data_IF_863666393143
#
_entry.id   IF_863666393143
#
_cell.length_a   1.000
_cell.length_b   1.000
_cell.length_c   1.000
_cell.angle_alpha   90.00
_cell.angle_beta   90.00
_cell.angle_gamma   90.00
#
_symmetry.space_group_name_H-M   'P 1'
#
loop_
_entity.id
_entity.type
_entity.pdbx_description
1 polymer ?
#
# COMPACT_ATOMS: atom_id res chain seq x y z
N UNK A 1 2.44 26.44 -25.91
CA UNK A 1 3.35 26.43 -24.47
C UNK A 1 4.47 25.44 -25.08
N UNK A 2 5.76 26.10 -24.79
CA UNK A 2 7.05 26.02 -25.39
C UNK A 2 7.55 24.55 -24.73
N UNK A 3 7.31 23.12 -25.12
CA UNK A 3 8.23 22.07 -24.78
C UNK A 3 9.46 22.07 -25.53
N UNK A 4 10.38 21.80 -24.00
CA UNK A 4 12.18 21.50 -23.90
C UNK A 4 11.99 20.15 -23.75
N UNK A 5 13.31 19.19 -24.59
CA UNK A 5 14.51 18.51 -24.59
C UNK A 5 14.84 19.00 -24.04
N UNK A 6 15.77 17.95 -23.19
CA UNK A 6 16.47 18.41 -22.02
C UNK A 6 17.95 17.23 -22.25
N UNK A 7 18.85 17.60 -22.88
CA UNK A 7 19.88 16.29 -22.67
C UNK A 7 20.29 15.62 -21.42
N UNK A 8 20.69 15.07 -21.34
CA UNK A 8 20.74 14.18 -19.90
C UNK A 8 22.14 12.93 -19.98
N UNK A 9 22.54 12.41 -18.99
CA UNK A 9 23.27 11.18 -18.98
C UNK A 9 22.74 9.90 -18.28
N UNK A 10 22.68 8.53 -18.92
CA UNK A 10 22.37 7.44 -17.75
C UNK A 10 22.91 7.44 -16.53
N UNK A 11 22.23 7.19 -15.66
CA UNK A 11 22.73 6.64 -13.87
C UNK A 11 22.72 5.26 -13.80
N UNK A 12 23.55 4.80 -13.55
CA UNK A 12 24.24 3.56 -13.29
C UNK A 12 23.62 2.51 -11.99
N UNK A 13 22.81 3.67 -10.97
CA UNK A 13 21.78 2.53 -10.11
C UNK A 13 20.17 3.01 -10.34
N UNK A 14 19.65 3.03 -10.97
CA UNK A 14 18.35 3.10 -11.23
C UNK A 14 17.40 1.80 -11.65
N UNK A 15 18.23 1.37 -10.78
CA UNK A 15 17.56 -0.59 -11.35
C UNK A 15 16.33 -0.53 -9.79
N UNK A 16 15.15 -0.90 -10.39
CA UNK A 16 14.19 -0.96 -9.70
C UNK A 16 14.13 -2.14 -8.60
N UNK A 17 13.55 -1.92 -7.42
CA UNK A 17 13.33 -3.75 -6.74
C UNK A 17 12.28 -4.08 -7.01
N UNK A 18 11.29 -5.00 -5.80
CA UNK A 18 10.16 -5.55 -5.75
C UNK A 18 9.47 -4.94 -6.03
N UNK A 19 9.37 -3.25 -5.18
CA UNK A 19 8.44 -2.76 -5.11
C UNK A 19 8.77 -0.75 -5.55
N UNK A 20 9.63 -1.02 -7.11
CA UNK A 20 9.96 0.02 -7.45
C UNK A 20 11.42 0.77 -7.23
N UNK A 21 11.72 1.69 -7.84
CA UNK A 21 13.02 2.13 -7.08
C UNK A 21 13.02 2.83 -6.34
N UNK A 22 14.22 3.19 -5.32
CA UNK A 22 13.87 3.87 -3.58
C UNK A 22 15.83 3.89 -3.28
N UNK A 23 15.89 4.72 -3.39
CA UNK A 23 17.22 5.79 -2.91
C UNK A 23 16.97 7.14 -1.68
N UNK A 24 17.82 7.19 -1.02
CA UNK A 24 18.01 8.70 -0.74
C UNK A 24 17.57 9.32 -1.25
N UNK A 25 16.24 10.37 -0.68
CA UNK A 25 15.92 11.64 -1.11
C UNK A 25 17.13 12.41 -2.12
N UNK A 26 18.31 12.95 -1.16
CA UNK A 26 19.22 13.37 -2.14
C UNK A 26 19.68 12.78 -3.42
N UNK A 27 19.76 11.65 -4.13
CA UNK A 27 20.08 10.78 -4.49
C UNK A 27 18.93 11.27 -5.91
N UNK A 28 17.77 11.62 -5.88
CA UNK A 28 16.05 12.12 -6.11
C UNK A 28 16.44 13.36 -6.46
N UNK A 29 16.98 14.11 -5.74
CA UNK A 29 16.89 15.56 -6.36
C UNK A 29 18.45 15.96 -6.78
N UNK A 30 19.10 14.89 -7.04
CA UNK A 30 20.40 14.92 -8.02
C UNK A 30 19.71 15.07 -9.82
N UNK A 31 20.20 16.28 -9.81
CA UNK A 31 20.25 16.93 -11.33
C UNK A 31 19.40 15.93 -12.58
N UNK A 32 18.27 15.55 -12.79
CA UNK A 32 18.28 14.77 -14.24
C UNK A 32 17.68 13.39 -13.46
N UNK A 33 17.58 12.87 -12.09
CA UNK A 33 18.18 11.75 -11.77
C UNK A 33 15.94 11.34 -11.88
N UNK A 34 15.58 12.22 -11.33
CA UNK A 34 13.88 11.53 -11.11
C UNK A 34 13.92 11.75 -12.73
N UNK A 35 13.78 12.58 -13.53
CA UNK A 35 13.56 13.27 -15.26
C UNK A 35 14.04 11.88 -15.66
N UNK A 36 15.09 11.01 -15.63
CA UNK A 36 15.64 10.10 -16.43
C UNK A 36 14.43 9.01 -16.31
N UNK A 37 14.29 8.28 -15.41
CA UNK A 37 13.21 7.42 -14.17
C UNK A 37 12.28 7.70 -14.88
N UNK A 38 11.84 8.55 -15.09
CA UNK A 38 10.05 8.97 -15.66
C UNK A 38 10.01 9.46 -17.27
N UNK A 39 11.28 9.74 -17.62
CA UNK A 39 11.24 9.55 -18.85
C UNK A 39 11.06 8.26 -19.77
N UNK A 40 11.76 7.16 -18.69
CA UNK A 40 11.95 6.15 -19.49
C UNK A 40 10.24 5.03 -18.79
N UNK A 41 10.09 5.96 -18.21
CA UNK A 41 8.40 5.41 -17.96
C UNK A 41 7.12 5.26 -19.37
N UNK A 42 7.66 6.54 -19.45
CA UNK A 42 6.60 7.06 -21.02
C UNK A 42 7.75 6.42 -22.14
N UNK A 43 8.92 5.94 -22.75
CA UNK A 43 9.21 5.86 -23.37
C UNK A 43 9.20 4.42 -23.63
N UNK A 44 9.04 3.47 -22.63
CA UNK A 44 8.19 2.15 -23.03
C UNK A 44 6.67 2.12 -22.92
N UNK A 45 6.21 2.89 -21.77
CA UNK A 45 4.61 2.94 -21.87
C UNK A 45 4.13 4.02 -22.91
N UNK A 46 4.05 3.82 -23.85
CA UNK A 46 3.57 4.69 -25.25
C UNK A 46 2.53 4.78 -25.12
N UNK A 47 1.40 3.88 -24.79
CA UNK A 47 0.09 3.83 -24.22
C UNK A 47 -0.22 4.77 -23.29
N UNK A 48 0.44 5.71 -22.56
CA UNK A 48 0.27 6.94 -21.78
C UNK A 48 0.17 7.98 -22.89
N UNK A 49 0.90 7.89 -24.27
CA UNK A 49 0.50 9.15 -24.69
C UNK A 49 -1.01 9.15 -25.12
N UNK A 50 -1.82 9.99 -25.16
CA UNK A 50 -2.99 10.04 -25.40
C UNK A 50 -3.47 9.89 -24.22
N UNK A 51 -3.35 8.88 -23.14
CA UNK A 51 -3.81 8.19 -22.57
C UNK A 51 -4.12 9.03 -20.96
N UNK A 52 -3.80 8.24 -20.07
CA UNK A 52 -4.66 8.76 -18.60
C UNK A 52 -3.89 7.96 -17.70
N UNK A 53 -3.27 9.09 -16.77
CA UNK A 53 -2.95 7.91 -15.36
C UNK A 53 -2.67 8.00 -13.82
N UNK A 54 -2.89 7.50 -12.96
CA UNK A 54 -3.13 8.28 -11.85
C UNK A 54 -1.45 8.88 -11.24
N UNK A 55 -1.51 9.79 -10.32
CA UNK A 55 -0.56 10.39 -9.70
C UNK A 55 -0.67 10.76 -8.03
N UNK A 56 0.44 10.21 -7.34
CA UNK A 56 0.05 10.42 -5.91
C UNK A 56 1.23 9.98 -5.18
N UNK A 57 1.21 9.88 -3.89
CA UNK A 57 2.06 8.46 -3.02
C UNK A 57 1.90 9.16 -1.51
N UNK A 58 2.59 8.74 -0.56
CA UNK A 58 2.30 8.99 0.77
C UNK A 58 2.93 9.85 1.55
N UNK A 59 3.11 11.08 0.92
CA UNK A 59 3.23 12.62 1.21
C UNK A 59 4.73 12.51 2.10
N UNK A 60 5.61 11.84 1.70
CA UNK A 60 7.09 12.01 2.52
C UNK A 60 7.71 12.84 1.61
N UNK A 61 8.71 13.42 2.58
CA UNK A 61 9.79 14.52 1.74
C UNK A 61 10.18 14.56 0.70
N UNK A 62 9.84 15.28 -0.32
CA UNK A 62 10.08 15.52 -2.28
C UNK A 62 8.85 15.14 -2.71
N UNK A 63 7.43 14.23 -1.97
CA UNK A 63 6.45 13.48 -2.47
C UNK A 63 6.00 15.67 -3.62
N UNK A 64 5.61 16.54 -3.09
CA UNK A 64 5.47 17.59 -3.87
C UNK A 64 5.92 18.05 -5.11
N UNK A 65 7.35 18.31 -4.32
CA UNK A 65 8.03 18.20 -5.50
C UNK A 65 8.29 17.41 -7.03
N UNK A 66 8.19 15.98 -7.00
CA UNK A 66 8.27 15.30 -7.89
C UNK A 66 6.97 15.00 -8.47
N UNK A 67 5.85 15.25 -8.00
CA UNK A 67 4.74 15.44 -8.80
C UNK A 67 4.88 17.03 -9.75
N UNK A 68 5.32 17.66 -9.35
CA UNK A 68 5.17 18.70 -10.36
C UNK A 68 5.78 18.51 -11.04
N UNK A 69 7.36 18.09 -11.22
CA UNK A 69 8.33 17.50 -12.09
C UNK A 69 7.76 16.62 -13.24
N UNK A 70 6.57 15.57 -12.58
CA UNK A 70 6.21 14.56 -13.05
C UNK A 70 5.19 14.95 -14.01
N UNK A 71 4.38 16.12 -13.59
CA UNK A 71 2.91 16.28 -14.13
C UNK A 71 3.85 17.56 -15.29
N UNK A 72 4.70 18.25 -15.20
CA UNK A 72 5.56 18.60 -16.58
C UNK A 72 5.79 17.64 -17.52
N UNK A 73 6.43 16.70 -16.92
CA UNK A 73 7.08 15.79 -18.42
C UNK A 73 6.18 14.77 -18.86
N UNK A 74 4.82 14.65 -17.96
CA UNK A 74 3.72 13.81 -18.72
C UNK A 74 2.89 15.22 -20.28
N UNK A 75 2.71 16.66 -19.36
CA UNK A 75 2.56 17.10 -20.51
C UNK A 75 3.70 17.03 -21.65
N UNK A 76 4.72 17.00 -21.58
CA UNK A 76 5.61 17.41 -22.94
C UNK A 76 5.39 15.88 -23.47
N UNK A 77 5.12 14.87 -23.03
CA UNK A 77 5.02 13.54 -23.73
C UNK A 77 3.65 13.16 -23.91
N UNK A 78 2.87 13.89 -24.26
CA UNK A 78 1.91 13.93 -24.69
C UNK A 78 0.79 13.67 -24.12
N UNK A 79 0.47 13.27 -22.55
CA UNK A 79 -0.31 12.41 -21.80
C UNK A 79 -1.68 13.48 -21.80
N UNK A 80 -2.84 12.75 -21.88
CA UNK A 80 -3.87 13.21 -22.28
C UNK A 80 -4.83 13.74 -20.48
N UNK A 81 -4.50 12.63 -19.74
CA UNK A 81 -4.70 13.04 -18.30
C UNK A 81 -4.01 12.94 -17.60
N UNK A 82 -3.66 13.53 -16.57
CA UNK A 82 -3.30 12.82 -15.11
C UNK A 82 -4.11 13.35 -14.03
N UNK A 83 -4.47 12.21 -13.07
CA UNK A 83 -5.83 11.67 -11.75
C UNK A 83 -4.73 12.26 -10.61
N UNK A 84 -4.89 13.20 -9.82
CA UNK A 84 -3.62 13.26 -8.77
C UNK A 84 -4.55 13.08 -7.28
N UNK A 85 -4.52 12.96 -7.00
CA UNK A 85 -4.78 12.75 -5.17
C UNK A 85 -4.88 14.40 -4.48
N UNK A 86 -5.56 15.13 -4.19
CA UNK A 86 -5.59 15.90 -3.35
C UNK A 86 -4.32 16.28 -2.45
N UNK A 87 -3.54 17.38 -2.42
CA UNK A 87 -2.18 17.63 -1.71
C UNK A 87 -1.46 16.78 -2.15
N UNK A 88 -1.36 16.00 -3.29
CA UNK A 88 -0.37 14.34 -3.71
C UNK A 88 -0.35 13.59 -3.11
N UNK A 89 -1.69 13.43 -2.35
CA UNK A 89 -1.55 12.14 -1.25
C UNK A 89 -2.78 11.38 -2.20
N UNK A 90 -1.90 10.06 -2.11
CA UNK A 90 -2.62 8.63 -2.26
C UNK A 90 -1.95 7.44 -1.42
N UNK A 91 -2.75 7.14 -0.90
CA UNK A 91 -2.48 5.52 -0.53
C UNK A 91 -2.16 4.53 -1.58
N UNK A 92 -1.07 3.16 -1.65
CA UNK A 92 -1.15 2.61 -2.84
C UNK A 92 -2.25 1.69 -2.57
N UNK A 93 -2.92 1.16 -2.03
CA UNK A 93 -4.09 0.38 -2.18
C UNK A 93 -5.22 1.55 -2.47
N UNK A 94 -5.33 2.94 -2.92
CA UNK A 94 -6.32 3.81 -3.10
C UNK A 94 -5.57 4.44 -4.00
N UNK A 95 -4.81 3.83 -4.57
CA UNK A 95 -4.24 4.11 -5.99
C UNK A 95 -4.52 3.24 -7.19
N UNK A 96 -4.39 1.78 -6.71
CA UNK A 96 -4.87 0.77 -7.13
C UNK A 96 -6.79 0.53 -7.43
N UNK A 97 -7.37 1.04 -6.84
CA UNK A 97 -8.51 1.60 -6.47
C UNK A 97 -9.15 2.37 -7.22
N UNK A 98 -8.20 3.35 -7.72
CA UNK A 98 -8.68 4.68 -8.46
C UNK A 98 -8.05 4.55 -10.25
N UNK A 99 -7.12 3.90 -10.11
CA UNK A 99 -6.24 2.89 -11.45
C UNK A 99 -7.98 2.42 -12.46
N UNK A 100 -8.17 1.33 -11.43
CA UNK A 100 -9.34 0.26 -11.88
C UNK A 100 -10.85 0.98 -12.32
N UNK A 101 -11.35 1.92 -11.19
CA UNK A 101 -12.07 2.91 -11.55
C UNK A 101 -12.14 3.52 -12.52
N UNK A 102 -11.13 4.34 -12.73
CA UNK A 102 -11.26 5.25 -13.72
C UNK A 102 -10.48 4.88 -15.18
N UNK A 103 -9.98 3.30 -15.09
CA UNK A 103 -9.95 2.84 -16.14
C UNK A 103 -8.75 3.49 -16.61
N UNK A 104 -7.61 4.06 -15.96
CA UNK A 104 -6.76 4.23 -16.51
C UNK A 104 -5.19 3.56 -16.97
N UNK A 105 -4.51 4.19 -18.15
CA UNK A 105 -3.13 3.42 -18.11
C UNK A 105 -2.50 2.78 -17.67
N UNK A 106 -2.29 3.25 -16.34
CA UNK A 106 -1.79 2.91 -15.29
C UNK A 106 -1.68 4.24 -13.99
N UNK A 107 -0.30 3.68 -13.25
CA UNK A 107 -0.17 4.85 -11.93
C UNK A 107 1.55 5.29 -11.94
N UNK A 108 1.84 5.88 -11.37
CA UNK A 108 2.76 6.56 -10.67
C UNK A 108 2.74 6.48 -9.40
N UNK A 109 3.46 6.30 -8.31
CA UNK A 109 2.90 5.99 -6.84
C UNK A 109 4.18 6.13 -6.32
N UNK A 110 4.42 7.44 -5.52
CA UNK A 110 5.29 7.96 -4.88
C UNK A 110 5.70 7.72 -3.36
N UNK A 111 6.81 6.18 -2.94
CA UNK A 111 6.71 5.95 -1.76
C UNK A 111 7.76 5.04 -1.77
N UNK A 112 8.64 4.88 -0.35
CA UNK A 112 9.23 4.17 0.02
C UNK A 112 9.06 2.72 1.13
N UNK A 113 7.28 2.59 0.69
CA UNK A 113 6.61 1.75 2.04
C UNK A 113 7.41 2.21 3.26
N UNK A 114 7.61 1.07 3.96
CA UNK A 114 7.67 1.24 5.42
C UNK A 114 9.17 1.99 6.13
N UNK A 115 9.81 2.49 4.92
CA UNK A 115 11.32 3.28 5.33
C UNK A 115 10.92 4.76 5.71
N UNK A 116 12.35 4.74 6.64
CA UNK A 116 12.03 6.78 7.24
C UNK A 116 12.18 7.37 5.83
N UNK A 117 10.93 8.45 6.22
CA UNK A 117 11.09 9.65 5.59
C UNK A 117 11.74 11.04 6.39
N UNK A 118 12.11 11.68 5.14
CA UNK A 118 12.72 13.38 5.65
C UNK A 118 13.78 13.57 4.49
N UNK A 119 14.34 14.67 4.59
CA UNK A 119 15.63 15.20 3.70
C UNK A 119 16.59 14.29 3.41
N UNK A 120 16.64 13.62 4.43
CA UNK A 120 18.39 12.54 4.67
C UNK A 120 17.41 11.13 4.33
N UNK A 121 16.30 10.77 3.87
CA UNK A 121 15.93 9.22 4.34
C UNK A 121 15.05 9.04 2.81
N UNK A 122 14.49 8.06 3.17
CA UNK A 122 14.26 7.52 1.36
C UNK A 122 12.89 8.23 0.76
N UNK A 123 13.37 7.66 -0.32
CA UNK A 123 12.15 8.24 -1.58
C UNK A 123 12.15 7.11 -2.24
N UNK A 124 10.92 6.80 -3.13
CA UNK A 124 10.57 6.08 -3.64
C UNK A 124 9.49 6.14 -5.04
N UNK A 125 9.83 5.27 -6.11
CA UNK A 125 9.12 5.16 -7.29
C UNK A 125 8.61 4.43 -8.00
N UNK A 126 7.59 3.86 -8.15
CA UNK A 126 6.83 3.02 -8.81
C UNK A 126 5.83 3.21 -10.15
N UNK A 127 5.66 2.27 -10.73
CA UNK A 127 4.79 2.25 -11.73
C UNK A 127 3.75 0.81 -12.03
N UNK A 128 2.02 1.44 -11.56
CA UNK A 128 1.58 0.29 -11.46
C UNK A 128 0.62 0.54 -12.96
N UNK A 129 0.38 -0.72 -13.55
CA UNK A 129 0.13 -1.17 -14.76
C UNK A 129 -1.34 -0.90 -14.77
N UNK A 130 -2.51 -0.50 -15.76
CA UNK A 130 -3.88 -0.62 -16.07
C UNK A 130 -4.75 -1.75 -14.80
N UNK A 131 -4.71 -2.98 -14.56
CA UNK A 131 -4.82 -3.37 -13.90
C UNK A 131 -4.73 -2.80 -12.34
N UNK A 132 -3.79 -1.70 -12.20
CA UNK A 132 -3.85 -1.57 -10.71
C UNK A 132 -3.12 -2.16 -9.66
N UNK A 133 -2.36 -3.21 -10.24
CA UNK A 133 -1.15 -4.00 -9.65
C UNK A 133 0.23 -2.98 -9.92
N UNK A 134 1.81 -3.94 -9.12
CA UNK A 134 2.57 -3.34 -9.60
C UNK A 134 3.13 -3.96 -10.99
N UNK A 135 3.97 -3.38 -11.67
CA UNK A 135 4.48 -3.31 -13.08
C UNK A 135 5.17 -4.75 -13.11
N UNK A 136 4.54 -6.03 -14.16
CA UNK A 136 5.15 -7.53 -14.48
C UNK A 136 6.85 -7.22 -14.41
N UNK A 137 7.23 -8.00 -14.17
CA UNK A 137 8.94 -7.86 -14.64
C UNK A 137 9.91 -7.63 -16.31
N UNK A 138 8.58 -8.01 -16.87
CA UNK A 138 9.13 -7.68 -17.90
C UNK A 138 8.89 -6.33 -18.30
N UNK A 139 8.00 -5.21 -17.81
CA UNK A 139 7.99 -3.81 -17.96
C UNK A 139 8.78 -3.49 -17.38
N UNK A 140 9.11 -4.06 -16.03
CA UNK A 140 10.15 -3.24 -15.41
C UNK A 140 11.71 -3.71 -15.50
N UNK A 141 12.20 -4.39 -16.07
CA UNK A 141 13.05 -4.09 -16.83
C UNK A 141 13.41 -3.76 -18.09
N UNK A 142 11.97 -3.57 -18.76
CA UNK A 142 12.27 -2.94 -20.07
C UNK A 142 12.58 -1.57 -19.80
N UNK A 143 12.26 -0.77 -18.81
CA UNK A 143 12.40 0.32 -18.32
C UNK A 143 13.19 0.56 -17.46
N UNK A 144 14.37 -0.23 -16.76
CA UNK A 144 15.60 0.09 -16.29
C UNK A 144 16.59 -0.36 -17.58
N UNK A 145 15.93 -1.15 -18.44
CA UNK A 145 17.21 -1.20 -19.77
C UNK A 145 16.89 0.25 -20.66
N UNK A 146 15.53 1.00 -20.51
CA UNK A 146 16.00 2.72 -21.11
C UNK A 146 16.84 3.50 -20.26
N UNK A 147 16.47 3.14 -19.02
CA UNK A 147 17.67 4.70 -17.79
C UNK A 147 19.05 3.99 -18.48
N UNK A 148 19.65 3.17 -18.90
CA UNK A 148 20.80 2.91 -19.12
C UNK A 148 21.37 3.68 -20.54
N UNK A 149 20.23 3.60 -21.30
CA UNK A 149 20.20 4.26 -22.81
C UNK A 149 19.70 5.83 -23.05
N UNK A 150 19.27 6.25 -22.08
CA UNK A 150 19.02 7.33 -21.92
C UNK A 150 19.44 9.14 -22.30
N UNK A 151 19.57 9.39 -23.03
CA UNK A 151 20.23 10.66 -23.88
C UNK A 151 19.23 11.98 -23.44
N UNK A 152 17.92 12.00 -23.58
CA UNK A 152 17.24 12.92 -23.55
C UNK A 152 16.08 12.99 -22.60
N UNK A 153 15.53 13.98 -21.54
CA UNK A 153 13.91 13.86 -21.65
C UNK A 153 12.99 15.06 -22.06
N UNK A 154 11.96 15.16 -21.69
CA UNK A 154 10.98 16.12 -22.10
C UNK A 154 10.05 16.55 -20.78
N UNK A 155 10.43 18.07 -20.96
CA UNK A 155 9.71 18.88 -20.07
C UNK A 155 8.82 20.10 -20.45
N UNK A 156 8.19 20.79 -19.56
CA UNK A 156 7.55 22.49 -19.65
C UNK A 156 8.08 22.92 -19.08
N UNK A 157 8.32 24.19 -18.92
CA UNK A 157 8.18 25.65 -18.28
C UNK A 157 6.95 25.96 -18.29
N UNK A 158 6.42 25.64 -16.95
CA UNK A 158 5.10 26.71 -16.67
C UNK A 158 4.96 26.59 -14.82
N UNK A 159 3.59 26.92 -14.36
CA UNK A 159 3.65 27.48 -13.13
C UNK A 159 3.17 26.57 -12.42
N UNK A 160 3.28 25.81 -11.37
CA UNK A 160 3.04 25.04 -10.07
C UNK A 160 1.55 24.53 -10.20
N UNK A 161 1.05 23.37 -10.81
CA UNK A 161 -0.33 22.90 -10.19
C UNK A 161 -1.16 23.29 -8.72
N UNK A 162 -1.58 23.87 -8.95
CA UNK A 162 -2.58 23.73 -7.35
C UNK A 162 -2.98 22.11 -6.96
N UNK A 163 -2.27 21.39 -6.06
CA UNK A 163 -2.65 20.51 -5.60
C UNK A 163 -3.45 20.21 -4.45
N UNK A 164 -4.29 21.56 -3.80
CA UNK A 164 -4.88 21.18 -2.79
C UNK A 164 -6.15 22.17 -2.88
N UNK A 165 -6.44 22.30 -4.12
CA UNK A 165 -7.64 22.45 -4.72
C UNK A 165 -8.64 21.17 -5.35
N UNK A 166 -9.63 20.69 -5.20
CA UNK A 166 -9.81 19.60 -5.95
C UNK A 166 -10.61 20.58 -7.33
N UNK A 167 -10.86 19.80 -7.94
CA UNK A 167 -11.02 20.05 -9.93
C UNK A 167 -9.97 19.91 -10.67
N UNK A 168 -10.57 20.44 -11.94
CA UNK A 168 -9.32 20.45 -13.27
C UNK A 168 -8.66 21.58 -13.12
N UNK A 169 -7.56 21.54 -13.68
CA UNK A 169 -6.55 22.05 -14.33
C UNK A 169 -6.15 21.51 -15.32
N UNK A 170 -5.57 22.55 -16.28
CA UNK A 170 -4.69 22.01 -17.55
C UNK A 170 -3.26 22.59 -18.03
N UNK A 171 -2.13 22.11 -18.64
CA UNK A 171 -1.27 22.03 -18.63
C UNK A 171 -0.89 21.86 -20.01
N UNK A 172 -0.76 22.68 -21.45
CA UNK A 172 -0.98 22.84 -22.68
C UNK A 172 -2.54 22.06 -22.61
N UNK A 173 -2.19 20.95 -23.77
CA UNK A 173 -3.51 19.94 -23.97
C UNK A 173 -3.72 18.66 -22.43
N UNK A 174 -2.72 18.83 -21.59
CA UNK A 174 -3.11 17.98 -20.55
C UNK A 174 -4.26 18.26 -19.92
N UNK A 175 -5.07 17.51 -19.38
CA UNK A 175 -5.74 17.82 -18.47
C UNK A 175 -4.95 17.22 -17.09
N UNK A 176 -5.18 17.99 -15.78
CA UNK A 176 -5.06 17.55 -14.38
C UNK A 176 -5.69 17.56 -13.66
N UNK A 177 -6.34 16.63 -13.27
CA UNK A 177 -7.67 16.50 -11.93
C UNK A 177 -7.05 16.07 -10.77
N UNK A 178 -7.33 16.75 -9.95
CA UNK A 178 -7.23 16.62 -8.87
C UNK A 178 -8.84 16.31 -7.97
N UNK A 179 -8.50 15.34 -7.11
CA UNK A 179 -9.74 14.49 -6.61
C UNK A 179 -9.26 14.36 -4.96
N UNK A 180 -10.38 13.95 -4.35
CA UNK A 180 -10.53 13.39 -3.09
C UNK A 180 -9.55 12.08 -2.79
N UNK A 181 -8.81 11.81 -2.45
CA UNK A 181 -8.06 10.98 -2.32
C UNK A 181 -8.57 9.40 -1.63
N UNK A 182 -9.60 9.94 -0.71
CA UNK A 182 -10.32 9.01 0.51
C UNK A 182 -12.00 8.45 -0.39
N UNK A 183 -12.24 9.32 -1.21
CA UNK A 183 -13.51 9.28 -1.04
C UNK A 183 -14.12 8.14 -2.03
N UNK A 184 -13.18 7.91 -3.24
CA UNK A 184 -13.77 6.26 -3.96
C UNK A 184 -12.98 5.09 -3.27
N UNK A 185 -12.22 5.38 -2.18
CA UNK A 185 -11.55 4.04 -1.54
C UNK A 185 -12.78 3.64 -0.27
N UNK A 186 -13.40 4.76 0.50
CA UNK A 186 -13.95 4.66 1.35
C UNK A 186 -14.98 4.06 0.85
N UNK A 187 -15.78 4.68 -0.37
CA UNK A 187 -16.98 4.19 -1.03
C UNK A 187 -16.92 2.26 -1.41
N UNK A 188 -15.50 2.22 -2.00
CA UNK A 188 -15.38 0.87 -1.94
C UNK A 188 -15.51 -0.17 -0.75
N UNK A 189 -14.79 0.48 0.22
CA UNK A 189 -14.83 -0.54 1.69
C UNK A 189 -16.51 -0.47 2.29
N UNK A 190 -17.19 0.51 2.00
CA UNK A 190 -18.53 0.49 2.45
C UNK A 190 -19.16 -0.15 2.14
N UNK A 191 -19.12 -0.56 0.38
CA UNK A 191 -19.32 -1.79 -0.23
C UNK A 191 -19.07 -3.70 0.22
N UNK A 192 -17.48 -3.42 0.60
CA UNK A 192 -17.01 -5.07 1.09
C UNK A 192 -17.46 -5.23 2.33
N UNK A 193 -17.59 -4.36 3.40
CA UNK A 193 -18.22 -4.19 4.92
C UNK A 193 -18.89 -4.36 5.08
N UNK A 194 -19.36 -4.50 6.36
CA UNK A 194 -21.09 -4.42 6.58
C UNK A 194 -21.05 -3.58 8.04
N UNK A 195 -21.02 -1.86 7.30
CA UNK A 195 -20.35 -0.72 8.07
C UNK A 195 -21.72 -0.82 9.37
N UNK A 196 -23.04 -1.51 9.00
CA UNK A 196 -24.08 -0.85 9.68
C UNK A 196 -23.45 -2.21 11.48
N UNK A 197 -23.08 -2.97 11.54
CA UNK A 197 -22.62 -3.67 12.05
C UNK A 197 -21.68 -3.18 12.76
N UNK A 198 -21.09 -2.54 11.98
CA UNK A 198 -19.47 -2.29 12.77
C UNK A 198 -19.79 -0.91 13.58
N UNK A 199 -20.63 -0.43 13.03
CA UNK A 199 -21.40 1.05 14.09
C UNK A 199 -22.01 0.48 15.53
N UNK A 200 -22.75 -0.31 15.43
CA UNK A 200 -23.58 -1.33 16.59
C UNK A 200 -22.54 -2.00 17.44
N UNK A 201 -21.29 -2.38 17.02
CA UNK A 201 -19.96 -2.73 18.25
C UNK A 201 -19.47 -1.76 18.28
N UNK A 202 -19.75 -0.16 17.65
CA UNK A 202 -19.10 0.80 18.52
C UNK A 202 -20.11 1.55 19.40
N UNK A 203 -21.33 1.77 18.90
CA UNK A 203 -22.02 2.13 19.98
C UNK A 203 -22.49 1.31 20.68
N UNK A 204 -22.57 0.31 20.98
CA UNK A 204 -22.62 -0.83 22.23
C UNK A 204 -22.15 -0.07 23.38
N UNK A 205 -20.81 0.59 22.94
CA UNK A 205 -20.25 1.36 24.91
C UNK A 205 -19.30 0.35 25.42
N UNK A 206 -19.12 -1.14 24.79
CA UNK A 206 -18.67 -2.46 25.52
C UNK A 206 -17.22 -2.46 24.93
N UNK A 207 -16.90 -1.91 23.46
CA UNK A 207 -16.26 -1.63 22.90
C UNK A 207 -14.89 -0.95 22.61
N UNK A 208 -13.94 -0.70 22.92
CA UNK A 208 -12.49 -0.28 22.23
C UNK A 208 -11.75 -0.29 21.45
N UNK A 209 -11.60 0.89 20.56
CA UNK A 209 -10.01 0.39 19.90
C UNK A 209 -8.77 1.32 19.28
N UNK A 210 -8.14 1.28 19.05
CA UNK A 210 -6.58 2.26 18.63
C UNK A 210 -6.46 1.89 16.90
N UNK A 211 -6.31 2.87 16.47
CA UNK A 211 -5.66 2.63 15.02
C UNK A 211 -4.68 3.66 14.89
N UNK A 212 -3.06 3.03 14.99
CA UNK A 212 -1.86 3.92 14.68
C UNK A 212 -1.74 4.46 13.31
N UNK A 213 -1.85 5.46 12.66
CA UNK A 213 -1.54 6.01 11.60
C UNK A 213 0.22 5.90 11.35
N UNK A 214 0.43 6.17 12.10
CA UNK A 214 2.46 6.63 12.49
C UNK A 214 2.56 7.46 11.30
N UNK A 215 1.79 8.77 11.91
CA UNK A 215 2.04 10.16 11.15
C UNK A 215 2.41 10.02 9.34
N UNK A 216 1.70 8.88 9.24
CA UNK A 216 2.03 8.20 7.36
C UNK A 216 0.07 8.80 6.54
N UNK A 217 0.23 7.77 5.42
CA UNK A 217 -0.72 8.43 4.43
C UNK A 217 -2.39 8.11 4.92
N UNK A 218 -2.60 6.98 5.45
CA UNK A 218 -3.94 6.53 5.89
C UNK A 218 -4.50 6.69 7.61
N UNK A 219 -3.99 7.91 7.81
CA UNK A 219 -4.26 9.05 8.82
C UNK A 219 -5.90 9.59 8.47
N UNK A 220 -5.75 10.32 7.06
CA UNK A 220 -7.00 10.96 6.40
C UNK A 220 -8.20 9.23 6.48
N UNK A 221 -7.44 8.56 5.62
CA UNK A 221 -8.55 7.63 5.25
C UNK A 221 -9.06 6.57 6.62
N UNK A 222 -7.73 6.45 7.37
CA UNK A 222 -8.88 5.74 9.06
C UNK A 222 -9.65 6.74 9.89
N UNK A 223 -9.69 7.93 9.73
CA UNK A 223 -10.52 8.77 10.65
C UNK A 223 -11.21 9.07 9.65
N UNK A 224 -11.87 9.42 8.74
CA UNK A 224 -13.22 9.33 7.65
C UNK A 224 -13.60 8.35 7.49
N UNK A 225 -13.15 7.04 7.69
CA UNK A 225 -13.87 5.54 7.67
C UNK A 225 -14.16 5.04 8.73
N UNK A 226 -13.26 5.04 10.26
CA UNK A 226 -13.53 4.91 11.29
C UNK A 226 -14.13 5.53 12.25
N UNK A 227 -13.83 7.21 12.39
CA UNK A 227 -14.80 7.89 13.16
C UNK A 227 -15.87 8.55 12.77
N UNK A 228 -15.29 9.13 11.18
CA UNK A 228 -17.10 10.07 10.77
C UNK A 228 -18.09 8.99 9.91
N UNK A 229 -17.56 7.38 9.57
CA UNK A 229 -18.41 6.95 9.18
C UNK A 229 -18.88 5.53 9.47
N UNK A 230 -18.16 5.46 10.58
CA UNK A 230 -18.25 4.02 11.55
C UNK A 230 -18.78 4.47 13.15
N UNK A 231 -18.35 6.29 13.64
CA UNK A 231 -18.74 6.45 14.28
C UNK A 231 -17.79 6.02 15.68
N UNK A 232 -16.58 5.73 15.03
CA UNK A 232 -15.66 5.50 16.41
C UNK A 232 -15.14 6.64 17.22
N UNK A 233 -15.07 7.10 18.13
CA UNK A 233 -15.08 8.03 19.18
C UNK A 233 -14.16 8.62 18.25
N UNK A 234 -14.27 10.22 18.83
CA UNK A 234 -12.67 10.91 18.15
C UNK A 234 -11.77 10.57 18.87
N UNK A 235 -10.20 10.48 18.19
CA UNK A 235 -9.47 10.17 18.82
C UNK A 235 -9.10 8.96 18.73
N UNK A 236 -9.98 7.73 18.16
CA UNK A 236 -9.61 6.66 17.82
C UNK A 236 -8.17 6.22 17.02
N UNK A 237 -8.16 6.97 15.98
CA UNK A 237 -6.93 7.28 15.23
C UNK A 237 -5.86 7.79 15.70
N UNK A 238 -5.17 7.87 16.48
CA UNK A 238 -3.88 8.76 16.73
C UNK A 238 -2.79 8.63 15.92
N UNK A 239 -1.95 9.70 15.75
CA UNK A 239 -1.19 10.10 14.34
C UNK A 239 -1.54 10.25 13.51
N UNK A 240 -2.70 10.51 13.41
CA UNK A 240 -3.43 10.84 12.05
C UNK A 240 -3.55 11.65 10.70
N UNK A 241 -2.18 12.80 11.09
CA UNK A 241 -2.08 13.89 10.52
C UNK A 241 -0.51 13.19 9.89
N UNK A 242 -0.67 13.00 8.36
CA UNK A 242 0.80 12.61 7.97
C UNK A 242 1.50 13.74 7.71
N UNK A 243 2.82 13.34 7.98
CA UNK A 243 4.00 14.27 8.18
C UNK A 243 5.03 14.06 7.22
N UNK A 244 6.07 14.62 6.87
CA UNK A 244 7.00 14.62 5.42
C UNK A 244 8.14 13.49 6.21
N UNK A 245 8.39 13.33 7.57
CA UNK A 245 9.35 12.79 7.85
C UNK A 245 8.78 11.12 9.06
N UNK A 246 7.00 11.16 8.75
CA UNK A 246 6.19 10.40 9.90
C UNK A 246 6.23 10.73 10.92
N UNK A 247 6.83 12.21 11.77
CA UNK A 247 6.83 12.49 12.90
C UNK A 247 8.44 12.39 13.35
N UNK A 248 9.47 12.24 12.44
CA UNK A 248 10.24 11.56 12.66
C UNK A 248 10.73 9.42 13.01
N UNK A 249 9.66 8.73 12.70
CA UNK A 249 9.62 7.79 13.40
C UNK A 249 10.05 7.03 11.78
N UNK A 250 10.06 5.81 12.42
CA UNK A 250 9.69 4.62 11.18
C UNK A 250 8.48 3.77 11.10
N UNK A 251 7.93 4.16 9.88
CA UNK A 251 6.54 4.13 9.59
C UNK A 251 5.88 2.44 9.09
N UNK A 252 6.83 1.64 9.79
CA UNK A 252 6.36 -0.10 9.96
C UNK A 252 5.48 -0.41 11.02
N UNK A 253 4.92 -1.44 10.81
CA UNK A 253 3.94 -1.68 11.80
C UNK A 253 4.26 -3.11 12.44
N UNK A 254 5.16 -2.88 12.83
CA UNK A 254 5.44 -3.99 13.87
C UNK A 254 5.90 -3.68 15.38
N UNK A 255 5.75 -5.24 16.17
CA UNK A 255 5.98 -4.84 17.26
C UNK A 255 6.96 -3.73 18.20
N UNK A 256 8.04 -3.27 17.20
CA UNK A 256 9.45 -2.39 17.79
C UNK A 256 8.77 -1.01 17.43
N UNK A 257 8.65 -0.56 16.36
CA UNK A 257 8.05 0.69 15.41
C UNK A 257 7.08 1.33 16.33
N UNK A 258 5.78 0.45 16.20
CA UNK A 258 4.33 0.59 16.46
C UNK A 258 4.10 0.74 17.99
N UNK A 259 5.53 1.01 19.21
CA UNK A 259 5.45 0.75 20.34
C UNK A 259 4.41 1.42 21.06
N UNK A 260 3.96 2.60 20.01
CA UNK A 260 2.83 4.05 21.27
C UNK A 260 1.36 2.80 21.58
N UNK A 261 0.62 2.04 19.84
CA UNK A 261 -0.42 1.40 19.82
C UNK A 261 0.01 -0.01 20.42
N UNK A 262 0.97 -0.72 20.21
CA UNK A 262 1.47 -1.67 21.62
C UNK A 262 1.43 -1.40 22.63
N UNK A 263 1.29 -0.49 23.37
CA UNK A 263 1.46 0.00 24.62
C UNK A 263 0.13 -0.03 25.04
N UNK A 264 -0.78 0.53 24.07
CA UNK A 264 -2.62 0.83 24.37
C UNK A 264 -3.30 -0.40 24.33
N UNK A 265 -2.11 -1.41 23.29
CA UNK A 265 -3.02 -2.78 23.59
C UNK A 265 -2.36 -3.48 24.78
N UNK A 266 -1.78 -3.33 25.62
CA UNK A 266 -1.25 -4.17 26.57
C UNK A 266 -1.28 -3.71 28.03
N UNK A 267 -1.23 -4.53 28.71
CA UNK A 267 -1.85 -4.02 30.53
C UNK A 267 -3.50 -4.69 30.87
N UNK A 268 -4.12 -3.67 31.75
CA UNK A 268 -4.75 -3.81 32.50
C UNK A 268 -6.18 -3.13 31.74
N UNK A 269 -5.41 -1.46 31.20
CA UNK A 269 -6.65 -0.82 30.68
C UNK A 269 -6.26 -0.88 28.87
N UNK A 270 -5.73 -1.78 28.63
CA UNK A 270 -5.32 -2.24 26.99
C UNK A 270 -7.02 -2.24 26.61
N UNK A 271 -7.30 -1.82 25.30
CA UNK A 271 -8.32 -1.70 24.54
C UNK A 271 -8.56 -3.22 24.30
N UNK A 272 -9.88 -3.31 23.44
CA UNK A 272 -10.25 -4.38 22.95
C UNK A 272 -9.59 -4.89 21.67
N UNK A 273 -9.46 -3.82 20.56
CA UNK A 273 -8.21 -4.71 19.42
C UNK A 273 -8.14 -3.34 19.19
N UNK A 274 -6.33 -3.05 18.58
CA UNK A 274 -5.78 -2.26 17.94
C UNK A 274 -4.77 -2.57 16.70
N UNK A 275 -4.72 -1.10 16.09
CA UNK A 275 -4.10 -1.74 14.93
C UNK A 275 -3.21 -1.11 14.32
N UNK A 276 -2.25 -0.98 13.75
CA UNK A 276 -1.28 0.25 12.83
C UNK A 276 -1.56 -0.13 11.30
N UNK A 277 -0.92 1.04 10.42
CA UNK A 277 -0.59 0.93 9.30
C UNK A 277 0.96 1.45 8.59
N UNK A 278 1.52 1.04 7.60
CA UNK A 278 2.97 1.76 7.37
C UNK A 278 2.41 3.05 6.53
N UNK A 279 3.58 3.19 5.87
CA UNK A 279 4.19 4.69 5.46
C UNK A 279 2.90 5.25 4.39
N UNK A 280 2.88 4.04 2.96
CA UNK A 280 1.79 4.29 2.10
C UNK A 280 0.34 3.43 2.06
N UNK A 281 0.41 2.66 3.56
CA UNK A 281 -1.01 1.89 3.79
C UNK A 281 -1.14 0.77 3.20
N UNK A 282 -0.17 0.06 2.90
CA UNK A 282 -0.48 -1.03 2.02
C UNK A 282 -0.30 -2.15 3.30
N UNK A 283 0.32 -2.42 4.41
CA UNK A 283 0.56 -3.08 5.61
C UNK A 283 -0.60 -2.81 6.69
N UNK A 284 -0.41 -3.93 7.64
CA UNK A 284 -1.32 -3.93 8.53
C UNK A 284 -0.57 -4.66 9.75
N UNK A 285 -0.66 -3.86 11.17
CA UNK A 285 -0.49 -5.05 12.29
C UNK A 285 -1.95 -5.06 13.12
N UNK A 286 -2.31 -6.08 13.43
CA UNK A 286 -3.24 -7.06 14.10
C UNK A 286 -3.07 -6.94 15.88
N UNK A 287 -3.95 -6.22 16.64
CA UNK A 287 -3.63 -6.83 18.09
C UNK A 287 -5.29 -6.98 18.88
N UNK A 288 -5.09 -7.78 19.39
CA UNK A 288 -5.77 -8.03 20.51
C UNK A 288 -6.02 -6.83 21.89
N UNK A 289 -6.67 -7.05 23.00
CA UNK A 289 -6.25 -7.26 24.33
C UNK A 289 -5.25 -8.67 25.00
N UNK A 290 -3.84 -7.50 25.23
CA UNK A 290 -2.84 -7.91 25.66
C UNK A 290 -2.25 -9.73 24.43
N UNK A 291 -2.72 -9.44 23.24
CA UNK A 291 -2.79 -10.11 22.52
C UNK A 291 -2.07 -9.74 20.67
N UNK A 292 -0.97 -10.43 20.14
CA UNK A 292 -0.57 -10.09 18.91
C UNK A 292 -0.90 -11.16 18.35
N UNK A 293 -1.63 -10.67 16.69
CA UNK A 293 -2.05 -11.94 15.73
C UNK A 293 -0.55 -11.76 14.96
N UNK A 294 -0.28 -12.88 14.65
CA UNK A 294 1.37 -12.87 13.83
C UNK A 294 0.51 -12.51 12.17
N UNK A 295 1.00 -11.73 11.28
CA UNK A 295 0.59 -11.94 9.86
C UNK A 295 0.36 -12.86 9.40
N UNK A 296 1.02 -14.12 9.61
CA UNK A 296 0.63 -15.61 9.03
C UNK A 296 -1.30 -15.98 9.56
N UNK A 297 -0.98 -16.21 10.86
CA UNK A 297 -2.28 -16.23 11.38
C UNK A 297 -3.49 -14.96 10.65
N UNK A 298 -2.96 -14.19 10.57
CA UNK A 298 -4.04 -13.24 10.50
C UNK A 298 -4.70 -13.33 8.80
N UNK A 299 -3.75 -13.81 7.87
CA UNK A 299 -4.16 -14.46 6.74
C UNK A 299 -5.42 -15.86 6.45
N UNK A 300 -4.57 -16.42 7.50
CA UNK A 300 -5.15 -17.92 7.78
C UNK A 300 -7.07 -17.76 8.47
N UNK A 301 -7.19 -16.55 9.08
CA UNK A 301 -8.28 -16.22 10.03
C UNK A 301 -9.14 -15.81 9.30
N UNK A 302 -8.73 -14.44 8.16
CA UNK A 302 -9.59 -13.92 7.54
C UNK A 302 -10.27 -15.18 6.13
N UNK A 303 -9.43 -16.29 5.78
CA UNK A 303 -9.54 -17.30 4.76
C UNK A 303 -10.64 -17.84 5.38
N UNK A 304 -10.86 -18.50 6.84
CA UNK A 304 -11.43 -19.23 7.73
C UNK A 304 -12.90 -19.11 7.95
N UNK A 305 -12.86 -17.35 7.52
CA UNK A 305 -14.21 -16.60 7.82
C UNK A 305 -14.73 -15.58 7.46
N UNK A 306 -14.14 -15.48 6.06
CA UNK A 306 -14.41 -14.91 4.76
C UNK A 306 -15.79 -14.71 4.33
N UNK A 307 -16.26 -15.70 4.74
CA UNK A 307 -17.96 -15.79 4.67
C UNK A 307 -18.73 -15.20 5.42
N UNK A 308 -18.20 -14.58 6.64
CA UNK A 308 -18.64 -13.48 7.47
C UNK A 308 -18.85 -11.97 7.07
N UNK A 309 -18.07 -11.65 5.96
CA UNK A 309 -18.11 -10.63 5.25
C UNK A 309 -18.55 -10.60 4.31
N UNK A 310 -19.00 -9.25 4.27
CA UNK A 310 -20.64 -9.34 2.96
C UNK A 310 -19.91 -9.25 1.71
N UNK A 311 -18.54 -8.67 1.41
CA UNK A 311 -18.85 -8.86 -0.24
C UNK A 311 -17.74 -9.81 -0.04
N UNK A 312 -17.71 -11.16 0.56
CA UNK A 312 -17.27 -12.75 0.38
C UNK A 312 -18.13 -13.90 1.59
N UNK A 313 -19.06 -13.34 1.26
CA UNK A 313 -20.70 -13.91 1.69
C UNK A 313 -20.91 -14.94 0.67
N UNK A 314 -20.11 -14.74 -0.78
CA UNK A 314 -20.90 -16.13 -1.58
C UNK A 314 -19.87 -17.17 -1.37
N UNK A 315 -18.67 -17.16 -0.85
CA UNK A 315 -17.28 -17.96 -0.86
C UNK A 315 -16.16 -17.19 -1.85
N UNK A 316 -14.95 -17.50 -1.09
CA UNK A 316 -13.67 -17.49 -1.96
C UNK A 316 -13.28 -18.47 -2.96
N UNK A 317 -12.62 -18.05 -3.98
CA UNK A 317 -12.13 -18.56 -5.24
C UNK A 317 -11.09 -19.64 -4.88
N UNK A 318 -9.96 -18.72 -3.76
CA UNK A 318 -8.82 -19.61 -3.67
C UNK A 318 -8.39 -18.47 -2.51
N UNK A 319 -7.14 -19.15 -2.20
CA UNK A 319 -5.77 -18.26 -1.38
C UNK A 319 -4.82 -18.20 -1.87
N UNK A 320 -3.91 -17.52 -1.40
CA UNK A 320 -2.66 -17.60 -1.85
C UNK A 320 -1.58 -16.93 -0.86
N UNK A 321 -0.42 -17.63 -0.50
CA UNK A 321 1.06 -16.80 0.27
C UNK A 321 2.08 -16.97 -0.26
N UNK A 322 2.93 -16.42 0.40
CA UNK A 322 4.19 -15.84 -0.02
C UNK A 322 5.02 -17.18 0.56
N UNK A 323 6.17 -17.75 -0.29
CA UNK A 323 6.99 -19.03 0.37
C UNK A 323 7.49 -18.92 2.27
N UNK A 324 7.75 -17.83 2.22
CA UNK A 324 8.49 -17.52 3.69
C UNK A 324 6.86 -17.23 4.68
N UNK A 325 5.79 -16.97 4.03
CA UNK A 325 4.56 -17.28 5.15
C UNK A 325 4.57 -18.50 5.73
N UNK A 326 3.74 -18.91 6.83
CA UNK A 326 3.24 -20.23 7.35
C UNK A 326 2.06 -21.04 6.18
N UNK A 327 1.97 -22.35 6.76
CA UNK A 327 1.00 -23.42 6.10
C UNK A 327 -0.18 -23.08 6.94
N UNK A 328 -0.28 -21.77 7.37
CA UNK A 328 -2.00 -21.65 8.31
C UNK A 328 -2.60 -21.60 7.13
N UNK A 329 -2.44 -20.37 6.47
CA UNK A 329 -3.78 -20.71 4.70
C UNK A 329 -3.76 -22.47 4.21
N UNK A 330 -2.93 -23.05 4.20
CA UNK A 330 -2.81 -24.20 3.61
C UNK A 330 -3.99 -24.94 3.71
N UNK A 331 -3.81 -24.84 5.50
CA UNK A 331 -4.32 -26.33 6.40
C UNK A 331 -6.07 -25.39 6.19
N UNK A 332 -6.67 -24.20 6.60
CA UNK A 332 -7.39 -23.39 5.86
C UNK A 332 -7.96 -23.86 4.61
N UNK A 333 -7.50 -23.81 3.29
CA UNK A 333 -7.58 -24.22 2.02
C UNK A 333 -8.04 -25.65 1.60
N UNK A 334 -7.54 -26.50 2.83
CA UNK A 334 -7.44 -27.95 2.22
C UNK A 334 -8.87 -28.31 3.19
N UNK A 335 -9.01 -27.95 4.18
CA UNK A 335 -10.71 -28.16 5.00
C UNK A 335 -11.41 -27.26 4.44
N UNK A 336 -11.89 -26.12 3.43
CA UNK A 336 -12.45 -25.59 2.89
C UNK A 336 -12.95 -26.08 1.24
N UNK A 337 -11.87 -26.99 1.07
CA UNK A 337 -12.29 -27.40 -0.81
C UNK A 337 -11.24 -26.46 -1.43
N UNK A 338 -10.71 -25.50 -1.27
CA UNK A 338 -9.82 -24.50 -1.63
C UNK A 338 -8.30 -24.33 -2.32
N UNK A 339 -8.25 -24.00 -3.63
CA UNK A 339 -6.79 -23.64 -3.97
C UNK A 339 -6.09 -23.37 -3.04
N UNK A 340 -4.77 -23.56 -2.52
CA UNK A 340 -3.65 -22.68 -2.11
C UNK A 340 -2.51 -22.68 -2.79
N UNK A 341 -2.15 -21.60 -3.09
CA UNK A 341 -0.69 -21.22 -4.04
C UNK A 341 0.04 -21.03 -3.17
N UNK A 342 1.54 -21.19 -3.29
CA UNK A 342 2.48 -20.30 -2.82
C UNK A 342 3.01 -19.97 -4.11
N UNK A 343 3.48 -18.62 -3.77
CA UNK A 343 4.49 -17.90 -4.57
C UNK A 343 5.77 -17.32 -3.88
N UNK A 344 6.74 -17.00 -4.87
CA UNK A 344 7.92 -16.46 -4.58
C UNK A 344 7.32 -14.98 -3.76
N UNK A 345 8.15 -14.06 -2.81
CA UNK A 345 7.99 -13.03 -2.53
C UNK A 345 7.67 -11.66 -2.94
N UNK A 346 6.64 -10.72 -3.18
CA UNK A 346 6.12 -9.92 -4.16
C UNK A 346 5.15 -9.95 -4.86
N UNK A 347 4.63 -8.82 -4.42
CA UNK A 347 2.73 -8.49 -4.86
C UNK A 347 2.62 -9.09 -6.19
N UNK A 348 3.80 -8.37 -7.05
CA UNK A 348 3.21 -8.90 -8.53
C UNK A 348 3.05 -10.80 -8.88
N UNK A 349 3.51 -11.43 -7.94
CA UNK A 349 2.51 -12.51 -8.01
C UNK A 349 1.05 -12.73 -7.87
N UNK A 350 0.82 -12.35 -6.64
CA UNK A 350 -0.35 -12.52 -6.54
C UNK A 350 -1.42 -11.91 -7.29
N UNK A 351 -0.97 -10.53 -8.24
CA UNK A 351 -1.53 -10.00 -9.01
C UNK A 351 -2.05 -10.96 -10.04
N UNK A 352 -1.37 -11.58 -10.82
CA UNK A 352 -1.11 -12.35 -11.53
C UNK A 352 -2.59 -13.73 -11.41
N UNK A 353 -2.36 -14.30 -9.94
CA UNK A 353 -3.74 -15.34 -9.73
C UNK A 353 -4.82 -14.57 -9.58
N UNK A 354 -5.01 -13.46 -9.37
CA UNK A 354 -6.27 -12.08 -8.84
C UNK A 354 -6.98 -12.16 -10.16
N UNK A 355 -5.91 -11.81 -11.35
CA UNK A 355 -6.26 -11.30 -12.59
C UNK A 355 -6.85 -12.85 -13.42
N UNK A 356 -6.28 -14.02 -12.69
CA UNK A 356 -6.66 -14.94 -13.75
C UNK A 356 -7.91 -15.75 -12.44
N UNK A 357 -8.58 -14.93 -11.38
CA UNK A 357 -9.64 -15.22 -10.67
C UNK A 357 -9.70 -17.06 -10.05
N UNK A 358 -7.67 -16.99 -9.38
CA UNK A 358 -7.72 -18.59 -9.42
C UNK A 358 -8.08 -18.15 -7.88
N UNK A 359 -7.52 -16.85 -6.77
CA UNK A 359 -7.52 -16.64 -5.63
C UNK A 359 -9.01 -15.65 -5.33
N UNK A 360 -9.02 -14.98 -4.41
CA UNK A 360 -9.44 -14.16 -3.66
C UNK A 360 -9.08 -12.94 -2.72
N UNK A 361 -7.90 -14.00 -1.75
CA UNK A 361 -7.32 -13.23 -0.72
C UNK A 361 -5.59 -14.02 -0.78
N UNK A 362 -4.76 -13.19 -0.39
CA UNK A 362 -3.42 -13.29 -0.35
C UNK A 362 -2.88 -13.04 0.75
N UNK A 363 -1.84 -12.90 1.22
CA UNK A 363 -0.76 -12.10 2.19
C UNK A 363 0.50 -12.61 2.09
N UNK A 364 1.15 -11.93 3.12
CA UNK A 364 3.18 -12.22 3.33
C UNK A 364 3.03 -12.00 4.97
N UNK A 365 4.04 -12.74 5.36
CA UNK A 365 4.53 -12.79 6.77
C UNK A 365 4.92 -11.37 7.06
N UNK A 366 5.02 -10.52 5.75
CA UNK A 366 5.67 -9.05 6.25
C UNK A 366 4.70 -7.87 6.57
N UNK A 367 3.62 -8.40 7.05
CA UNK A 367 2.34 -7.50 7.96
C UNK A 367 1.45 -6.90 6.74
N UNK A 368 1.84 -7.81 4.70
CA UNK A 368 0.60 -7.78 3.96
C UNK A 368 -0.26 -8.76 3.73
N UNK A 369 -1.39 -7.81 3.52
CA UNK A 369 -2.74 -8.93 3.11
C UNK A 369 -3.47 -7.88 2.25
N UNK A 370 -4.33 -9.28 1.59
CA UNK A 370 -5.21 -8.29 0.45
C UNK A 370 -6.39 -9.14 -0.40
N UNK A 371 -7.11 -8.51 -0.72
CA UNK A 371 -7.92 -9.58 -1.70
C UNK A 371 -8.24 -9.07 -3.02
N UNK A 372 -9.22 -9.64 -4.01
CA UNK A 372 -9.59 -9.07 -5.70
C UNK A 372 -10.01 -7.79 -5.42
N UNK A 373 -10.35 -7.26 -4.27
CA UNK A 373 -10.87 -5.76 -4.72
C UNK A 373 -10.23 -4.95 -5.20
N UNK A 374 -8.87 -4.71 -5.07
CA UNK A 374 -7.93 -4.15 -5.76
C UNK A 374 -6.43 -4.84 -6.08
N UNK A 375 -5.48 -4.18 -6.40
CA UNK A 375 -4.53 -5.36 -7.03
C UNK A 375 -3.09 -4.99 -6.00
N UNK A 376 -3.00 -4.18 -5.06
CA UNK A 376 -2.01 -4.18 -4.01
C UNK A 376 -2.86 -4.55 -2.49
N UNK A 377 -1.34 -5.07 -1.87
CA UNK A 377 -1.60 -4.96 -0.43
C UNK A 377 -2.68 -3.93 0.02
N UNK A 378 -3.58 -4.01 0.95
CA UNK A 378 -4.87 -2.99 1.76
C UNK A 378 -4.58 -3.33 3.59
N UNK A 379 -3.72 -2.18 4.25
CA UNK A 379 -3.48 -2.77 5.19
C UNK A 379 -4.88 -2.07 6.09
N UNK A 380 -5.65 -0.96 5.92
CA UNK A 380 -6.97 -0.30 6.48
C UNK A 380 -7.88 -1.83 5.69
N UNK A 381 -8.23 -2.40 4.47
CA UNK A 381 -9.02 -3.04 4.36
C UNK A 381 -9.07 -4.28 5.31
N UNK A 382 -7.57 -4.62 5.94
CA UNK A 382 -7.60 -5.73 6.58
C UNK A 382 -7.75 -5.72 8.06
N UNK A 383 -7.89 -4.33 8.29
CA UNK A 383 -8.38 -3.76 9.70
C UNK A 383 -9.78 -3.58 10.01
N UNK A 384 -10.57 -3.31 8.44
CA UNK A 384 -12.27 -3.69 8.73
C UNK A 384 -12.55 -4.64 8.62
N UNK A 385 -11.58 -6.06 7.91
CA UNK A 385 -11.67 -7.54 7.62
C UNK A 385 -12.28 -7.95 9.11
N UNK A 386 -10.79 -7.48 10.21
CA UNK A 386 -11.17 -7.78 11.50
C UNK A 386 -12.43 -7.40 12.47
N UNK A 387 -12.50 -5.56 11.84
CA UNK A 387 -13.49 -4.86 13.04
C UNK A 387 -14.82 -5.59 12.61
N UNK A 388 -15.78 -6.42 11.36
CA UNK A 388 -16.67 -6.72 10.45
C UNK A 388 -16.77 -8.33 11.45
N UNK A 389 -15.42 -8.56 11.50
CA UNK A 389 -15.21 -10.58 12.02
C UNK A 389 -16.10 -10.22 13.78
N UNK A 390 -15.00 -9.16 13.92
CA UNK A 390 -15.76 -9.18 15.23
C UNK A 390 -17.06 -8.46 15.91
N UNK A 391 -17.75 -7.86 15.05
CA UNK A 391 -18.85 -7.47 15.22
C UNK A 391 -20.18 -8.54 14.81
N UNK A 392 -19.64 -9.30 14.02
CA UNK A 392 -20.12 -10.55 13.79
C UNK A 392 -20.09 -11.61 14.61
N UNK A 393 -18.94 -12.00 15.35
CA UNK A 393 -18.67 -12.93 16.01
C UNK A 393 -18.71 -12.64 17.59
N UNK A 394 -19.10 -11.42 18.10
CA UNK A 394 -19.20 -10.91 19.15
C UNK A 394 -18.67 -11.38 20.37
N UNK A 395 -16.85 -11.74 19.91
CA UNK A 395 -15.71 -12.46 20.66
C UNK A 395 -14.40 -11.46 20.33
N UNK A 396 -13.43 -11.99 21.67
CA UNK A 396 -12.17 -10.95 21.51
C UNK A 396 -11.54 -12.24 20.44
N UNK A 397 -10.46 -10.82 19.86
CA UNK A 397 -9.41 -11.38 18.93
C UNK A 397 -8.64 -12.54 19.50
N UNK A 398 -8.32 -12.82 20.50
CA UNK A 398 -7.60 -13.84 21.01
C UNK A 398 -8.65 -15.36 21.16
N UNK A 399 -9.89 -14.52 21.38
CA UNK A 399 -10.50 -16.07 21.50
C UNK A 399 -10.63 -16.52 20.02
N UNK A 400 -10.69 -15.65 18.75
CA UNK A 400 -10.55 -16.18 17.11
C UNK A 400 -9.73 -16.91 17.24
N UNK A 401 -8.46 -16.19 17.22
CA UNK A 401 -7.46 -17.42 17.25
C UNK A 401 -7.08 -18.51 17.86
N UNK A 402 -7.01 -18.36 18.90
CA UNK A 402 -7.14 -19.51 19.70
C UNK A 402 -8.39 -20.65 19.02
N UNK A 403 -9.33 -20.23 18.62
CA UNK A 403 -10.80 -21.11 18.09
C UNK A 403 -10.07 -21.65 16.61
N UNK A 404 -9.44 -20.56 16.06
CA UNK A 404 -8.53 -21.29 14.74
C UNK A 404 -7.61 -22.05 14.98
N UNK A 405 -6.97 -21.93 16.03
CA UNK A 405 -6.27 -22.81 16.31
C UNK A 405 -5.95 -24.51 16.75
N UNK A 406 -7.14 -24.68 17.50
CA UNK A 406 -7.82 -25.80 17.76
C UNK A 406 -8.55 -26.13 16.95
N UNK A 407 -8.94 -25.82 15.52
CA UNK A 407 -9.95 -26.13 14.44
C UNK A 407 -8.93 -26.48 13.73
N UNK A 408 -7.79 -25.84 13.08
CA UNK A 408 -6.65 -25.63 12.13
C UNK A 408 -5.60 -26.42 12.17
N UNK A 409 -5.16 -26.36 13.56
CA UNK A 409 -3.58 -26.32 14.14
C UNK A 409 -3.00 -25.15 13.86
N UNK A 410 -1.99 -24.86 14.98
CA UNK A 410 -0.87 -23.85 14.99
C UNK A 410 -0.16 -24.11 14.13
N UNK A 411 0.59 -22.96 13.62
CA UNK A 411 1.91 -23.28 12.74
C UNK A 411 3.26 -22.21 14.04
N UNK A 412 4.12 -23.10 14.35
CA UNK A 412 5.36 -21.70 14.82
C UNK A 412 6.55 -21.85 14.10
N UNK A 413 6.80 -20.32 13.76
CA UNK A 413 8.02 -20.09 12.92
C UNK A 413 8.44 -18.48 13.89
N UNK A 414 9.68 -18.60 13.74
CA UNK A 414 10.92 -17.34 13.66
C UNK A 414 10.74 -16.60 12.96
N UNK A 415 11.23 -14.75 12.83
CA UNK A 415 11.51 -14.30 12.38
C UNK A 415 12.28 -13.30 12.55
N UNK A 416 13.71 -13.66 11.87
CA UNK A 416 14.81 -12.19 12.02
C UNK A 416 15.00 -11.26 10.93
N UNK A 417 14.72 -9.81 11.62
CA UNK A 417 14.53 -8.72 11.01
C UNK A 417 16.74 -8.35 11.04
N UNK A 418 17.39 -7.69 9.82
CA UNK A 418 18.37 -7.35 10.08
C UNK A 418 18.48 -6.01 9.28
N UNK A 419 18.47 -4.70 9.77
CA UNK A 419 18.50 -3.70 8.94
C UNK A 419 19.60 -2.57 9.57
N UNK A 420 20.20 -2.22 8.69
CA UNK A 420 21.16 -0.94 8.75
C UNK A 420 22.57 -2.15 8.62
N UNK A 421 22.60 -2.98 8.12
CA UNK A 421 23.89 -3.65 7.99
C UNK A 421 24.92 -3.39 6.59
N UNK A 422 26.22 -3.84 6.69
CA UNK A 422 27.05 -3.81 5.54
C UNK A 422 26.71 -4.63 4.77
N UNK A 423 26.60 -4.06 3.20
CA UNK A 423 25.88 -4.89 2.09
C UNK A 423 26.75 -5.71 1.99
N UNK A 424 28.26 -5.74 1.87
CA UNK A 424 28.78 -6.81 2.02
C UNK A 424 28.78 -8.51 2.83
N UNK A 425 28.67 -7.63 4.10
CA UNK A 425 28.18 -8.88 5.14
C UNK A 425 27.18 -9.28 4.67
N UNK A 426 26.05 -8.77 4.44
CA UNK A 426 24.91 -9.01 4.03
C UNK A 426 24.70 -9.91 2.62
N UNK A 427 25.75 -9.62 1.51
CA UNK A 427 25.84 -10.52 0.98
C UNK A 427 27.06 -11.71 0.84
N UNK A 428 27.72 -11.44 1.78
CA UNK A 428 28.57 -12.54 2.41
C UNK A 428 28.13 -13.79 2.87
N UNK A 429 26.81 -13.23 3.85
CA UNK A 429 25.98 -14.34 4.55
C UNK A 429 24.61 -14.69 3.61
N UNK A 430 24.34 -13.81 2.74
CA UNK A 430 23.54 -14.76 1.89
C UNK A 430 24.51 -15.88 0.59
N UNK A 431 25.45 -15.51 0.13
CA UNK A 431 26.25 -16.48 -0.54
C UNK A 431 26.44 -18.05 0.22
N UNK A 432 26.44 -17.73 1.54
CA UNK A 432 27.24 -19.08 2.37
C UNK A 432 25.38 -19.89 2.96
N UNK A 433 24.46 -19.17 2.87
CA UNK A 433 23.63 -19.85 2.88
C UNK A 433 23.08 -20.49 1.22
N UNK A 434 23.27 -20.40 0.37
CA UNK A 434 23.46 -21.08 -0.94
C UNK A 434 24.31 -22.03 -1.35
#
# INVERSE_FOLDING_TARGET
MDFSTITTRPFSDQRPGTSGLRKKVRIFQTSHYLENFVQSIFDIRTDLKDGSFVLGGDGRYYNRQAIQIIIRMAAANGVARVIVGQGGLLSTPAASCIIRKYQTNGGIILSASHNPGGPNEDFGIKFNTANGGPAPEGITEAIYARTREIDEYRTVAADEIDLDTLGVQTLGDTRVEIIDPVADYATLMEHLFDFERIRQLFDSGLFSMRFDAMHAITGPYATRILEDMLGAEPGTVINAVPKEDFGGGHPDPNLVHAHEVVALASGRAAVDFAAASDGDGDRNMILGRNFFVTPSDSLAVMAANAHHIKGYATGISGVARSMPTSQAADRVAEALGLDCYETPTGWKFFGNLLDAKRITLCGEESFGTGSDHVREKDGLWAVLFWLNLLAVRKTSVEAIVKEHWRRFGRNYYTRHDYEGIDTQAANDLVAHLQ
#
